data_IF_005100217428
#
_entry.id   IF_005100217428
#
_cell.length_a   1.000
_cell.length_b   1.000
_cell.length_c   1.000
_cell.angle_alpha   90.00
_cell.angle_beta   90.00
_cell.angle_gamma   90.00
#
_symmetry.space_group_name_H-M   'P 1'
#
loop_
_entity.id
_entity.type
_entity.pdbx_description
1 polymer ?
#
# COMPACT_ATOMS: atom_id res chain seq x y z
N UNK A 1 1.76 28.51 -20.57
CA UNK A 1 3.38 28.01 -21.07
C UNK A 1 3.83 27.93 -21.80
N UNK A 2 5.00 27.95 -22.19
CA UNK A 2 6.13 27.96 -23.51
C UNK A 2 5.85 25.78 -23.36
N UNK A 3 5.46 25.56 -24.62
CA UNK A 3 5.54 24.33 -24.43
C UNK A 3 7.23 23.55 -24.78
N UNK A 4 7.83 24.50 -25.40
CA UNK A 4 9.53 24.00 -25.09
C UNK A 4 10.13 24.03 -23.16
N UNK A 5 9.52 25.10 -21.98
CA UNK A 5 9.78 24.84 -20.69
C UNK A 5 8.76 23.37 -20.64
N UNK A 6 8.06 23.33 -21.15
CA UNK A 6 6.69 21.87 -20.42
C UNK A 6 8.09 20.88 -20.82
N UNK A 7 8.00 20.48 -22.03
CA UNK A 7 9.55 19.73 -22.82
C UNK A 7 10.26 19.49 -21.85
N UNK A 8 11.14 20.79 -20.88
CA UNK A 8 12.24 20.17 -20.02
C UNK A 8 11.42 19.87 -18.86
N UNK A 9 10.77 20.35 -18.30
CA UNK A 9 10.40 19.63 -17.22
C UNK A 9 9.46 18.36 -16.99
N UNK A 10 8.87 18.25 -17.76
CA UNK A 10 8.94 16.60 -18.50
C UNK A 10 10.26 15.31 -18.45
N UNK A 11 11.08 16.18 -19.73
CA UNK A 11 12.10 15.18 -19.62
C UNK A 11 12.64 15.48 -17.85
N UNK A 12 12.50 16.17 -17.24
CA UNK A 12 13.82 16.27 -15.68
C UNK A 12 12.41 15.33 -15.11
N UNK A 13 10.86 15.12 -14.99
CA UNK A 13 10.61 14.48 -13.91
C UNK A 13 10.61 12.94 -14.77
N UNK A 14 10.63 12.77 -16.18
CA UNK A 14 10.52 11.09 -17.03
C UNK A 14 12.12 10.69 -16.29
N UNK A 15 13.33 11.32 -15.95
CA UNK A 15 14.49 10.75 -15.93
C UNK A 15 14.90 10.35 -14.63
N UNK A 16 13.81 9.92 -13.69
CA UNK A 16 14.19 9.96 -12.21
C UNK A 16 15.64 10.23 -11.67
N UNK A 17 16.06 11.44 -11.50
CA UNK A 17 17.06 11.59 -10.39
C UNK A 17 18.43 11.09 -11.02
N UNK A 18 18.28 10.76 -12.40
CA UNK A 18 19.69 10.09 -13.39
C UNK A 18 20.75 11.39 -13.26
N UNK A 19 21.73 11.45 -12.74
CA UNK A 19 22.76 12.08 -13.11
C UNK A 19 23.05 12.87 -14.12
N UNK A 20 22.42 12.90 -14.89
CA UNK A 20 21.99 13.79 -16.10
C UNK A 20 20.64 13.94 -16.32
N UNK A 21 19.64 13.97 -15.46
CA UNK A 21 18.43 14.64 -15.54
C UNK A 21 17.84 15.83 -15.77
N UNK A 22 18.79 16.80 -15.87
CA UNK A 22 18.78 18.55 -16.30
C UNK A 22 19.10 18.60 -17.68
N UNK A 23 17.95 18.58 -18.44
CA UNK A 23 17.99 18.69 -19.85
C UNK A 23 18.99 19.69 -20.59
N UNK A 24 19.17 20.42 -19.88
CA UNK A 24 20.48 21.74 -20.50
C UNK A 24 20.49 22.43 -18.92
N UNK A 25 22.16 22.78 -19.70
CA UNK A 25 22.65 24.15 -17.84
C UNK A 25 22.61 25.10 -19.03
N UNK A 26 22.35 26.49 -18.11
CA UNK A 26 22.91 27.65 -19.40
C UNK A 26 23.31 28.05 -20.57
N UNK A 27 24.99 27.14 -20.39
CA UNK A 27 25.96 27.18 -21.16
C UNK A 27 25.27 25.79 -22.46
N UNK A 28 24.72 24.91 -22.08
CA UNK A 28 23.77 24.36 -22.92
C UNK A 28 23.14 24.33 -23.19
N UNK A 29 22.24 25.31 -22.88
CA UNK A 29 20.95 26.22 -23.75
C UNK A 29 21.38 27.26 -24.97
N UNK A 30 22.83 27.88 -24.61
CA UNK A 30 23.06 28.84 -25.24
C UNK A 30 23.62 27.82 -26.75
N UNK A 31 24.57 26.96 -26.69
CA UNK A 31 24.75 25.98 -27.22
C UNK A 31 23.43 25.09 -28.28
N UNK A 32 23.15 24.76 -27.69
CA UNK A 32 21.22 24.23 -28.48
C UNK A 32 20.85 25.59 -28.76
N UNK A 33 20.46 26.61 -28.76
CA UNK A 33 20.12 27.90 -29.84
C UNK A 33 20.85 28.22 -30.61
N UNK A 34 22.52 27.43 -31.45
CA UNK A 34 23.34 27.90 -32.07
C UNK A 34 23.32 26.41 -32.71
N UNK A 35 22.50 25.50 -32.40
CA UNK A 35 23.05 24.07 -33.53
C UNK A 35 24.29 23.35 -32.92
N UNK A 36 24.71 23.73 -31.87
CA UNK A 36 26.28 22.98 -31.57
C UNK A 36 26.01 21.65 -30.17
N UNK A 37 24.85 22.01 -29.84
CA UNK A 37 24.82 20.67 -28.73
C UNK A 37 23.15 20.34 -29.00
N UNK A 38 22.94 18.97 -28.73
CA UNK A 38 21.54 18.69 -28.79
C UNK A 38 21.71 17.05 -27.43
N UNK A 39 21.09 17.12 -26.39
CA UNK A 39 20.89 16.32 -25.28
C UNK A 39 20.40 15.16 -25.30
N UNK A 40 21.31 14.04 -26.37
CA UNK A 40 21.05 12.68 -26.37
C UNK A 40 20.86 11.74 -25.10
N UNK A 41 21.82 12.22 -24.58
CA UNK A 41 21.82 11.16 -23.13
C UNK A 41 20.84 11.45 -21.97
N UNK A 42 20.40 12.58 -22.37
CA UNK A 42 19.32 13.17 -21.01
C UNK A 42 18.17 12.70 -21.55
N UNK A 43 18.24 12.57 -23.25
CA UNK A 43 16.66 11.81 -23.93
C UNK A 43 16.63 10.44 -23.35
N UNK A 44 17.96 9.99 -24.00
CA UNK A 44 17.78 8.46 -23.63
C UNK A 44 17.98 8.07 -22.10
N UNK A 45 18.25 8.70 -21.15
CA UNK A 45 17.65 8.17 -19.70
C UNK A 45 16.20 8.01 -19.59
N UNK A 46 15.35 8.46 -20.63
CA UNK A 46 14.07 8.61 -20.53
C UNK A 46 13.66 7.49 -20.89
N UNK A 47 12.90 6.48 -19.77
CA UNK A 47 12.57 4.98 -19.98
C UNK A 47 11.52 4.60 -21.50
N UNK A 48 10.65 5.42 -21.19
CA UNK A 48 9.28 4.91 -22.27
C UNK A 48 9.27 6.02 -23.26
N UNK A 49 9.55 5.30 -24.49
CA UNK A 49 9.77 5.56 -25.60
C UNK A 49 8.59 6.71 -26.17
N UNK A 50 7.67 6.61 -26.01
CA UNK A 50 6.58 7.40 -26.45
C UNK A 50 6.76 9.03 -25.40
N UNK A 51 7.31 9.36 -24.08
CA UNK A 51 7.43 10.10 -23.77
C UNK A 51 8.84 10.73 -24.32
N UNK A 52 9.93 9.74 -24.47
CA UNK A 52 10.86 10.64 -25.04
C UNK A 52 10.39 11.27 -26.34
N UNK A 53 9.65 10.69 -27.38
CA UNK A 53 9.62 11.50 -28.19
C UNK A 53 8.50 12.58 -28.48
N UNK A 54 7.49 12.56 -27.41
CA UNK A 54 7.22 13.74 -27.17
C UNK A 54 7.61 14.82 -27.02
N UNK A 55 8.93 14.33 -25.71
CA UNK A 55 9.86 15.97 -25.22
C UNK A 55 10.82 16.43 -26.40
N UNK A 56 11.44 15.45 -27.28
CA UNK A 56 12.02 15.89 -28.72
C UNK A 56 11.33 16.78 -29.69
N UNK A 57 9.66 16.39 -29.69
CA UNK A 57 8.85 17.45 -30.16
C UNK A 57 8.70 18.87 -29.65
N UNK A 58 8.68 18.52 -28.16
CA UNK A 58 8.23 20.01 -27.17
C UNK A 58 10.18 20.77 -27.21
N UNK A 59 10.73 20.30 -27.46
CA UNK A 59 12.24 20.85 -27.17
C UNK A 59 12.95 21.49 -28.78
N UNK A 60 12.04 21.45 -29.75
CA UNK A 60 12.24 21.78 -31.21
C UNK A 60 12.85 22.93 -31.34
N UNK A 61 13.70 23.45 -31.83
CA UNK A 61 14.23 24.95 -31.45
C UNK A 61 12.87 26.02 -32.37
N UNK A 62 12.52 25.34 -33.52
CA UNK A 62 11.44 26.43 -34.17
C UNK A 62 9.93 25.55 -33.25
N UNK A 63 9.29 27.47 -33.02
CA UNK A 63 8.38 27.43 -31.90
C UNK A 63 7.04 26.94 -32.79
N UNK A 64 7.19 26.59 -34.47
CA UNK A 64 6.02 26.35 -35.06
C UNK A 64 6.44 24.97 -35.34
N UNK A 65 7.11 23.69 -35.21
CA UNK A 65 7.01 22.58 -35.44
C UNK A 65 6.87 22.10 -33.89
N UNK A 66 6.62 22.51 -32.91
CA UNK A 66 6.28 22.36 -31.85
C UNK A 66 4.67 22.23 -31.71
N UNK A 67 3.95 20.66 -31.63
CA UNK A 67 2.66 20.32 -31.52
C UNK A 67 1.95 21.35 -30.30
N UNK A 68 0.99 21.20 -30.12
CA UNK A 68 -0.05 22.17 -30.14
C UNK A 68 -0.40 21.16 -28.44
N UNK A 69 -0.47 21.35 -27.07
CA UNK A 69 -1.16 20.91 -26.10
C UNK A 69 -2.18 20.01 -26.21
N UNK A 70 -3.18 20.76 -27.17
CA UNK A 70 -4.54 19.71 -27.68
C UNK A 70 -4.36 18.18 -28.69
N UNK A 71 -3.20 18.54 -29.68
CA UNK A 71 -2.99 17.32 -30.07
C UNK A 71 -2.02 16.72 -29.36
N UNK A 72 -1.22 16.89 -28.34
CA UNK A 72 -0.58 16.10 -27.45
C UNK A 72 -1.22 15.13 -27.03
N UNK A 73 -2.68 15.88 -25.75
CA UNK A 73 -3.05 14.83 -25.23
C UNK A 73 -4.12 13.62 -25.73
N UNK A 74 -4.45 14.07 -27.55
CA UNK A 74 -4.93 13.38 -27.94
C UNK A 74 -4.03 12.07 -28.70
N UNK A 75 -2.93 12.21 -28.59
CA UNK A 75 -2.02 11.37 -29.28
C UNK A 75 -1.48 10.59 -27.91
N UNK A 76 -1.58 11.25 -26.29
CA UNK A 76 -0.91 10.36 -25.65
C UNK A 76 -1.87 9.39 -24.79
N UNK A 77 -3.60 9.81 -25.28
CA UNK A 77 -4.64 9.51 -23.88
C UNK A 77 -4.86 7.84 -24.83
N UNK A 78 -4.26 7.35 -25.45
CA UNK A 78 -4.30 5.97 -25.95
C UNK A 78 -2.89 5.15 -25.70
N UNK A 79 -1.91 5.34 -25.30
CA UNK A 79 -1.10 5.01 -25.32
C UNK A 79 0.07 5.30 -23.62
N UNK A 80 -0.03 6.57 -23.49
CA UNK A 80 0.52 6.60 -21.60
C UNK A 80 -0.33 6.53 -20.53
N UNK A 81 -1.68 7.07 -20.56
CA UNK A 81 -2.56 7.03 -19.52
C UNK A 81 -3.61 5.61 -20.08
N UNK A 82 -4.43 5.22 -19.03
CA UNK A 82 -5.13 4.37 -18.97
C UNK A 82 -6.73 5.05 -19.72
N UNK A 83 -7.27 4.39 -19.99
CA UNK A 83 -8.82 5.30 -20.19
C UNK A 83 -9.42 5.60 -18.95
N UNK A 84 -9.68 4.51 -18.16
CA UNK A 84 -9.55 4.64 -16.72
C UNK A 84 -9.49 6.01 -16.58
N UNK A 85 -8.38 6.36 -16.97
CA UNK A 85 -8.09 7.61 -15.87
C UNK A 85 -8.47 8.81 -16.00
N UNK A 86 -9.13 9.20 -16.71
CA UNK A 86 -10.53 10.36 -17.42
C UNK A 86 -11.48 10.11 -15.98
N UNK A 87 -11.69 9.45 -16.25
CA UNK A 87 -13.25 8.73 -15.25
C UNK A 87 -12.64 9.06 -14.18
N UNK A 88 -11.57 8.03 -13.40
CA UNK A 88 -11.08 8.67 -12.02
C UNK A 88 -10.95 9.92 -12.15
N UNK A 89 -10.22 10.65 -12.53
CA UNK A 89 -9.62 12.08 -12.13
C UNK A 89 -10.55 12.54 -12.20
N UNK A 90 -11.79 12.55 -12.65
CA UNK A 90 -13.33 13.69 -12.69
C UNK A 90 -13.61 12.76 -11.73
N UNK A 91 -13.62 11.47 -11.25
CA UNK A 91 -14.12 11.18 -9.92
C UNK A 91 -13.49 11.82 -8.72
N UNK A 92 -12.15 11.66 -9.20
CA UNK A 92 -10.90 11.90 -7.41
C UNK A 92 -11.19 13.44 -6.86
N UNK A 93 -11.56 14.41 -8.44
CA UNK A 93 -12.00 15.36 -8.42
C UNK A 93 -12.94 16.16 -7.91
N UNK A 94 -13.76 15.26 -8.08
CA UNK A 94 -15.24 15.82 -6.87
C UNK A 94 -14.80 15.12 -5.66
N UNK A 95 -14.56 14.34 -5.45
CA UNK A 95 -14.08 13.55 -4.07
C UNK A 95 -13.19 14.23 -2.58
N UNK A 96 -11.96 15.14 -3.82
CA UNK A 96 -11.33 15.71 -2.67
C UNK A 96 -12.01 16.85 -1.92
N UNK A 97 -13.01 17.86 -2.56
CA UNK A 97 -14.08 18.18 -2.22
C UNK A 97 -15.15 17.95 -0.85
N UNK A 98 -15.31 16.59 -0.38
CA UNK A 98 -16.27 16.31 0.46
C UNK A 98 -15.08 16.00 1.84
N UNK A 99 -16.38 15.94 2.89
CA UNK A 99 -15.04 15.63 4.05
C UNK A 99 -14.71 14.55 4.19
N UNK A 100 -13.77 13.83 5.20
CA UNK A 100 -12.98 12.33 5.27
C UNK A 100 -14.10 11.41 5.35
N UNK A 101 -15.57 11.70 6.27
CA UNK A 101 -16.46 10.58 6.10
C UNK A 101 -17.07 10.49 4.85
N UNK A 102 -17.71 11.50 4.46
CA UNK A 102 -18.23 11.30 2.79
C UNK A 102 -17.74 10.26 1.60
N UNK A 103 -16.07 11.48 1.87
CA UNK A 103 -15.36 10.41 0.94
C UNK A 103 -15.48 9.19 0.96
N UNK A 104 -15.27 8.34 2.48
CA UNK A 104 -15.50 6.68 2.01
C UNK A 104 -16.59 6.28 2.37
N UNK A 105 -17.30 6.80 2.29
CA UNK A 105 -19.00 6.55 2.21
C UNK A 105 -19.22 6.50 0.65
N UNK A 106 -19.01 7.58 -0.10
CA UNK A 106 -18.62 7.75 -1.54
C UNK A 106 -17.90 6.50 -2.53
N UNK A 107 -16.67 6.54 -1.84
CA UNK A 107 -16.13 5.44 -2.47
C UNK A 107 -16.72 4.05 -2.36
N UNK A 108 -17.10 3.89 -0.97
CA UNK A 108 -17.90 2.49 -0.81
C UNK A 108 -18.73 2.19 -1.61
N UNK A 109 -19.77 3.01 -2.08
CA UNK A 109 -21.26 2.95 -3.44
C UNK A 109 -20.65 2.43 -4.14
N UNK A 110 -19.77 3.28 -5.33
CA UNK A 110 -19.07 3.17 -6.13
C UNK A 110 -18.10 2.33 -6.25
N UNK A 111 -17.42 1.78 -5.34
CA UNK A 111 -16.09 0.68 -5.94
C UNK A 111 -16.44 -0.40 -6.66
N UNK A 112 -17.65 -0.65 -6.32
CA UNK A 112 -17.78 -1.68 -7.34
C UNK A 112 -17.94 -1.93 -9.40
N UNK A 113 -17.78 -0.28 -9.52
CA UNK A 113 -18.11 0.51 -10.64
C UNK A 113 -16.30 0.96 -10.87
N UNK A 114 -15.74 1.00 -10.27
CA UNK A 114 -14.33 1.64 -10.09
C UNK A 114 -13.23 0.64 -10.21
N UNK A 115 -13.31 -0.84 -9.80
CA UNK A 115 -12.61 -2.02 -9.75
C UNK A 115 -12.48 -2.48 -10.81
N UNK A 116 -13.38 -2.42 -11.64
CA UNK A 116 -13.51 -3.72 -12.85
C UNK A 116 -12.47 -2.67 -14.06
N UNK A 117 -12.76 -1.48 -14.75
CA UNK A 117 -12.04 -0.73 -15.41
C UNK A 117 -11.14 -1.03 -15.21
N UNK A 118 -10.20 -0.47 -13.86
CA UNK A 118 -8.45 -0.10 -13.35
C UNK A 118 -8.40 -1.53 -13.71
N UNK A 119 -8.74 -2.86 -13.08
CA UNK A 119 -8.27 -4.20 -13.33
C UNK A 119 -7.89 -4.83 -14.52
N UNK A 120 -8.79 -4.25 -15.16
CA UNK A 120 -8.52 -4.57 -16.93
C UNK A 120 -7.57 -4.22 -17.55
N UNK A 121 -7.46 -2.63 -17.45
CA UNK A 121 -6.03 -2.06 -17.72
C UNK A 121 -4.84 -1.70 -17.36
N UNK A 122 -5.18 -1.06 -16.10
CA UNK A 122 -4.12 -1.07 -15.38
C UNK A 122 -3.84 -1.48 -13.93
N UNK A 123 -3.93 -1.96 -12.84
CA UNK A 123 -4.34 -2.45 -11.48
C UNK A 123 -3.06 -1.63 -10.75
N UNK A 124 -2.36 -0.78 -10.97
CA UNK A 124 -2.13 -0.10 -10.43
C UNK A 124 -2.67 1.35 -10.32
N UNK A 125 -3.87 1.51 -10.76
CA UNK A 125 -4.22 2.32 -10.59
C UNK A 125 -4.88 2.63 -9.30
N UNK A 126 -5.28 1.24 -8.61
CA UNK A 126 -6.17 1.28 -7.23
C UNK A 126 -5.23 1.45 -5.97
N UNK A 127 -3.58 2.27 -6.47
CA UNK A 127 -3.03 2.69 -5.19
C UNK A 127 -3.08 3.89 -5.29
N UNK A 128 -3.99 5.22 -6.16
CA UNK A 128 -4.39 6.18 -6.30
C UNK A 128 -5.74 6.41 -5.17
N UNK A 129 -6.79 5.16 -5.14
CA UNK A 129 -7.66 5.01 -4.13
C UNK A 129 -7.40 4.57 -3.12
N UNK A 130 -6.53 3.53 -2.78
CA UNK A 130 -5.81 3.45 -1.36
C UNK A 130 -5.42 4.81 -0.58
N UNK A 131 -4.42 5.38 -1.11
CA UNK A 131 -3.82 6.74 -0.84
C UNK A 131 -4.75 7.49 -0.42
N UNK A 132 -6.12 8.06 -1.05
CA UNK A 132 -7.34 9.07 -0.40
C UNK A 132 -8.43 8.42 0.44
N UNK A 133 -8.14 6.80 0.53
CA UNK A 133 -8.54 6.12 2.03
C UNK A 133 -7.91 5.99 2.92
N UNK A 134 -6.38 5.88 2.69
CA UNK A 134 -5.18 5.98 4.00
C UNK A 134 -5.01 7.76 4.39
N UNK A 135 -4.96 8.44 3.75
CA UNK A 135 -4.68 9.69 4.36
C UNK A 135 -6.26 10.30 4.81
N UNK A 136 -7.85 9.86 4.35
CA UNK A 136 -8.57 9.68 5.21
C UNK A 136 -8.84 9.52 6.17
N UNK A 137 -8.23 8.16 6.86
CA UNK A 137 -8.21 7.34 7.80
C UNK A 137 -8.04 7.86 9.27
N UNK A 138 -7.38 9.08 9.19
CA UNK A 138 -6.78 9.41 10.93
C UNK A 138 -7.72 10.67 10.79
N UNK A 139 -8.47 11.23 9.76
CA UNK A 139 -9.59 12.02 10.32
C UNK A 139 -11.17 11.52 10.10
N UNK A 140 -10.90 10.56 10.22
CA UNK A 140 -12.64 10.07 10.50
C UNK A 140 -13.48 10.17 11.57
N UNK A 141 -14.28 10.43 11.48
CA UNK A 141 -15.42 10.55 12.74
C UNK A 141 -16.30 9.59 13.21
N UNK A 142 -16.77 9.24 12.72
CA UNK A 142 -17.85 8.62 12.56
C UNK A 142 -17.26 6.56 12.37
N UNK A 143 -17.82 6.19 13.62
CA UNK A 143 -17.16 4.40 13.47
C UNK A 143 -17.52 3.92 12.50
N UNK A 144 -18.96 3.90 12.25
CA UNK A 144 -19.56 3.27 10.55
C UNK A 144 -17.72 3.39 9.47
N UNK A 145 -18.10 4.67 9.34
CA UNK A 145 -16.84 5.43 8.10
C UNK A 145 -15.72 4.34 8.67
N UNK A 146 -14.91 4.18 9.82
CA UNK A 146 -13.33 4.19 10.26
C UNK A 146 -13.44 2.18 9.98
N UNK A 147 -15.09 1.93 10.31
CA UNK A 147 -14.82 0.40 10.03
C UNK A 147 -14.98 0.12 8.45
N UNK A 148 -15.73 0.90 7.51
CA UNK A 148 -15.82 0.87 6.51
C UNK A 148 -14.69 1.25 5.26
N UNK A 149 -13.78 2.29 6.38
CA UNK A 149 -12.70 2.76 5.42
C UNK A 149 -11.70 1.69 5.10
N UNK A 150 -11.66 0.59 6.66
CA UNK A 150 -10.45 -0.48 6.81
C UNK A 150 -11.09 -1.92 5.92
N UNK A 151 -12.21 -1.64 5.66
CA UNK A 151 -13.05 -2.71 4.87
C UNK A 151 -12.67 -2.65 3.29
N UNK A 152 -13.20 -1.40 2.83
CA UNK A 152 -12.46 -0.94 1.51
C UNK A 152 -10.79 -1.22 1.25
N UNK A 153 -9.94 -0.75 2.27
CA UNK A 153 -8.62 -0.89 2.01
C UNK A 153 -8.45 -2.73 1.86
N UNK A 154 -9.01 -3.51 2.81
CA UNK A 154 -8.63 -4.79 2.43
C UNK A 154 -9.17 -5.17 1.43
N UNK A 155 -10.15 -4.46 0.53
CA UNK A 155 -10.90 -4.81 -1.00
C UNK A 155 -9.66 -4.60 -1.52
N UNK A 156 -8.91 -3.26 -1.69
CA UNK A 156 -8.12 -3.12 -2.26
C UNK A 156 -7.18 -4.15 -2.66
N UNK A 157 -6.85 -4.28 -1.45
CA UNK A 157 -5.15 -5.13 -1.47
C UNK A 157 -5.47 -6.74 -1.94
N UNK A 158 -7.06 -7.41 -1.41
CA UNK A 158 -6.77 -8.45 -2.00
C UNK A 158 -7.28 -8.34 -3.64
N UNK A 159 -7.56 -7.09 -4.26
CA UNK A 159 -8.20 -7.47 -5.55
C UNK A 159 -6.96 -7.45 -6.79
N UNK A 160 -5.59 -7.32 -6.59
CA UNK A 160 -4.90 -7.45 -7.17
C UNK A 160 -3.50 -7.73 -6.85
N UNK A 161 -2.39 -8.52 -7.20
CA UNK A 161 -0.87 -8.90 -6.36
C UNK A 161 -0.66 -7.94 -6.72
N UNK A 162 -0.32 -7.12 -7.12
CA UNK A 162 0.71 -5.78 -7.34
C UNK A 162 0.17 -4.51 -6.01
N UNK A 163 -1.09 -5.28 -5.41
CA UNK A 163 -1.17 -3.93 -4.35
C UNK A 163 0.01 -4.69 -2.65
N UNK A 164 0.61 -5.72 -3.42
CA UNK A 164 1.28 -6.48 -1.95
C UNK A 164 1.95 -5.52 -1.87
N UNK A 165 2.75 -5.07 -2.43
CA UNK A 165 4.24 -4.13 -2.45
C UNK A 165 3.69 -3.18 -1.52
N UNK A 166 2.63 -2.58 -1.31
CA UNK A 166 2.01 -1.42 -0.89
C UNK A 166 1.61 -1.63 0.11
N UNK A 167 1.25 -2.80 0.82
CA UNK A 167 0.70 -3.31 2.00
C UNK A 167 0.72 -2.80 3.42
N UNK A 168 2.66 -2.75 3.29
CA UNK A 168 3.64 -3.21 4.58
C UNK A 168 3.82 -1.14 4.86
N UNK A 169 4.06 -0.43 3.80
CA UNK A 169 4.71 0.83 3.37
C UNK A 169 3.55 2.12 3.89
N UNK A 170 2.15 1.12 2.92
CA UNK A 170 1.44 2.40 3.42
C UNK A 170 -0.21 2.10 3.86
N UNK A 171 -0.65 0.70 4.02
CA UNK A 171 -1.42 0.17 4.48
C UNK A 171 -1.22 0.12 6.21
N UNK A 172 -0.75 -0.83 6.41
CA UNK A 172 -0.36 -1.26 7.35
C UNK A 172 -0.16 0.02 8.84
N UNK A 173 0.51 0.98 8.62
CA UNK A 173 0.78 2.53 9.74
C UNK A 173 -0.72 3.36 9.94
N UNK A 174 -1.66 2.99 9.45
CA UNK A 174 -2.80 3.27 9.42
C UNK A 174 -3.70 2.43 10.24
N UNK A 175 -3.29 1.02 10.00
CA UNK A 175 -4.19 -0.23 10.76
C UNK A 175 -3.61 -0.29 12.22
N UNK A 176 -2.54 -0.43 12.00
CA UNK A 176 -1.69 -0.09 13.22
C UNK A 176 -2.20 1.11 14.04
N UNK A 177 -2.00 2.03 13.65
CA UNK A 177 -3.30 3.62 14.29
C UNK A 177 -3.91 3.04 15.14
N UNK A 178 -4.98 2.21 14.04
CA UNK A 178 -6.50 2.29 14.39
C UNK A 178 -6.48 1.42 15.26
N UNK A 179 -5.49 0.70 15.96
CA UNK A 179 -5.92 -0.43 16.97
C UNK A 179 -5.56 0.73 18.77
N UNK A 180 -5.29 1.58 18.25
CA UNK A 180 -5.78 2.77 19.79
C UNK A 180 -6.89 3.69 19.30
N UNK A 181 -7.86 3.48 18.97
CA UNK A 181 -9.12 3.86 18.76
C UNK A 181 -9.61 3.93 19.97
N UNK A 182 -10.50 4.43 20.56
CA UNK A 182 -11.32 4.51 21.38
C UNK A 182 -12.74 3.34 21.29
N UNK A 183 -13.11 3.20 20.43
CA UNK A 183 -14.11 2.18 20.33
C UNK A 183 -13.65 1.24 19.77
N UNK A 184 -14.26 0.11 20.79
CA UNK A 184 -13.83 -1.71 20.64
C UNK A 184 -14.20 -2.04 19.21
N UNK A 185 -14.97 -1.55 18.48
CA UNK A 185 -15.87 -2.17 17.53
C UNK A 185 -14.42 -1.46 16.11
N UNK A 186 -14.03 -0.32 15.93
CA UNK A 186 -13.20 -0.44 15.24
C UNK A 186 -11.89 -0.81 15.68
N UNK A 187 -11.23 -1.18 16.72
CA UNK A 187 -9.97 -2.12 17.51
C UNK A 187 -10.45 -3.62 16.75
N UNK A 188 -11.34 -4.08 17.02
CA UNK A 188 -11.87 -5.57 16.83
C UNK A 188 -11.84 -5.44 15.23
N UNK A 189 -12.35 -4.50 14.47
CA UNK A 189 -12.67 -4.51 12.71
C UNK A 189 -10.72 -4.10 12.72
N UNK A 190 -9.91 -3.71 12.90
CA UNK A 190 -8.58 -3.14 12.99
C UNK A 190 -7.57 -4.58 12.84
N UNK A 191 -7.97 -5.74 13.84
CA UNK A 191 -7.41 -6.73 13.97
C UNK A 191 -7.63 -7.59 12.41
N UNK A 192 -8.74 -7.84 12.29
CA UNK A 192 -9.34 -8.77 11.37
C UNK A 192 -8.74 -7.89 9.93
N UNK A 193 -8.32 -6.59 9.91
CA UNK A 193 -7.87 -5.94 8.61
C UNK A 193 -6.34 -6.46 8.49
N UNK A 194 -6.07 -6.12 9.74
CA UNK A 194 -4.28 -6.14 9.59
C UNK A 194 -4.24 -7.75 9.41
N UNK A 195 -5.18 -8.53 9.60
CA UNK A 195 -4.63 -10.43 9.75
C UNK A 195 -4.90 -10.14 8.14
N UNK A 196 -5.87 -9.62 7.55
CA UNK A 196 -5.84 -9.84 6.57
C UNK A 196 -5.56 -9.64 4.82
N UNK A 197 -5.06 -7.97 5.18
CA UNK A 197 -4.17 -7.36 4.40
C UNK A 197 -2.97 -7.77 4.59
N UNK A 198 -2.21 -8.34 5.37
CA UNK A 198 -0.75 -9.37 5.53
C UNK A 198 -0.90 -10.25 4.76
N UNK A 199 -1.81 -11.41 5.04
CA UNK A 199 -2.27 -12.55 4.00
C UNK A 199 -2.13 -12.20 3.14
N UNK A 200 -2.78 -10.94 2.21
CA UNK A 200 -2.48 -10.42 0.40
C UNK A 200 -0.80 -10.11 0.09
N UNK A 201 -0.06 -9.67 1.30
CA UNK A 201 1.47 -10.10 1.13
C UNK A 201 2.05 -11.10 0.37
N UNK A 202 2.20 -10.99 -0.52
CA UNK A 202 2.95 -12.52 -1.88
C UNK A 202 4.42 -12.20 -1.56
N UNK A 203 5.00 -10.70 -1.52
CA UNK A 203 6.66 -10.88 -1.56
C UNK A 203 6.73 -9.45 -0.52
N UNK A 204 7.75 -9.68 -0.05
CA UNK A 204 8.16 -8.71 0.98
C UNK A 204 9.28 -8.01 0.88
N UNK A 205 9.17 -6.39 0.80
CA UNK A 205 10.62 -5.59 0.40
C UNK A 205 11.73 -5.99 1.50
N UNK A 206 12.67 -6.05 1.39
CA UNK A 206 13.99 -6.33 1.87
C UNK A 206 14.16 -5.13 3.08
N UNK A 207 13.92 -3.79 3.21
CA UNK A 207 13.32 -2.90 4.17
C UNK A 207 12.58 -3.10 4.85
N UNK A 208 11.37 -4.38 5.03
CA UNK A 208 10.23 -4.66 5.86
C UNK A 208 10.80 -6.60 6.08
N UNK A 209 12.03 -6.71 6.57
CA UNK A 209 12.25 -8.33 7.18
C UNK A 209 11.65 -8.55 8.45
N UNK A 210 11.75 -7.26 8.98
CA UNK A 210 11.44 -6.83 10.51
C UNK A 210 10.13 -6.30 11.12
N UNK A 211 9.69 -6.22 10.26
CA UNK A 211 8.03 -5.64 10.32
C UNK A 211 6.96 -6.48 11.28
N UNK A 212 7.10 -8.13 11.60
CA UNK A 212 6.59 -8.39 12.84
C UNK A 212 7.25 -8.03 14.09
N UNK A 213 8.50 -8.28 14.24
CA UNK A 213 8.93 -8.01 15.72
C UNK A 213 9.35 -6.73 15.90
N UNK A 214 9.94 -5.61 14.81
CA UNK A 214 9.74 -4.48 15.31
C UNK A 214 8.29 -3.71 15.68
N UNK A 215 7.33 -3.81 14.62
CA UNK A 215 6.04 -3.15 14.69
C UNK A 215 4.94 -3.99 14.78
N UNK A 216 4.58 -5.05 14.41
CA UNK A 216 3.52 -5.85 14.87
C UNK A 216 3.22 -6.37 16.22
N UNK A 217 4.03 -7.03 16.28
CA UNK A 217 4.58 -7.56 17.99
C UNK A 217 3.64 -6.85 19.13
N UNK A 218 4.61 -5.82 18.93
CA UNK A 218 4.64 -5.02 20.27
C UNK A 218 3.46 -4.62 20.49
N UNK A 219 2.89 -4.09 19.14
CA UNK A 219 1.11 -3.93 19.60
C UNK A 219 0.37 -4.97 19.87
N UNK A 220 0.33 -5.63 19.21
CA UNK A 220 -0.16 -7.16 19.98
C UNK A 220 -0.28 -7.22 20.77
N UNK A 221 0.77 -7.68 21.64
CA UNK A 221 1.02 -7.74 22.89
C UNK A 221 0.23 -6.44 24.08
N UNK A 222 -0.26 -6.35 23.05
CA UNK A 222 -1.10 -4.70 24.49
C UNK A 222 -2.51 -4.98 24.29
N UNK A 223 -2.50 -5.61 22.65
CA UNK A 223 -4.35 -6.16 22.12
C UNK A 223 -4.49 -7.25 23.27
N UNK A 224 -3.88 -8.00 23.98
CA UNK A 224 -4.01 -9.29 24.55
C UNK A 224 -4.87 -8.95 25.85
N UNK A 225 -4.25 -8.05 26.41
CA UNK A 225 -5.07 -6.87 27.38
C UNK A 225 -5.58 -6.40 27.72
N UNK A 226 -6.57 -6.10 26.49
CA UNK A 226 -7.47 -5.17 25.72
C UNK A 226 -8.52 -5.32 27.30
N UNK A 227 -9.33 -3.93 27.44
CA UNK A 227 -10.55 -4.03 28.36
C UNK A 227 -11.98 -4.66 27.97
N UNK A 228 -11.94 -4.80 26.57
CA UNK A 228 -13.10 -5.09 26.00
C UNK A 228 -12.51 -6.38 25.14
N UNK A 229 -13.73 -7.38 25.78
CA UNK A 229 -13.45 -9.04 25.46
C UNK A 229 -13.56 -9.16 24.36
N UNK A 230 -14.80 -8.21 23.78
CA UNK A 230 -14.91 -8.47 21.90
C UNK A 230 -13.75 -8.24 21.34
N UNK A 231 -12.57 -7.45 21.62
CA UNK A 231 -11.50 -7.45 21.08
C UNK A 231 -10.53 -8.01 21.33
N UNK A 232 -10.24 -8.61 22.42
CA UNK A 232 -9.33 -10.59 22.76
C UNK A 232 -10.59 -11.75 22.15
N UNK A 233 -11.28 -11.79 22.03
CA UNK A 233 -12.26 -12.84 21.14
C UNK A 233 -11.85 -12.33 19.95
N UNK A 234 -11.30 -11.43 19.09
CA UNK A 234 -10.89 -11.19 17.54
C UNK A 234 -9.83 -11.54 17.56
N UNK A 235 -8.71 -11.11 18.47
CA UNK A 235 -7.28 -11.71 18.71
C UNK A 235 -7.11 -12.81 18.49
N UNK A 236 -8.16 -13.57 19.34
CA UNK A 236 -7.97 -14.63 19.63
C UNK A 236 -8.15 -16.36 18.18
N UNK A 237 -9.44 -15.34 17.81
CA UNK A 237 -9.92 -15.77 16.34
C UNK A 237 -8.57 -15.40 15.18
N UNK A 238 -7.89 -14.81 15.69
CA UNK A 238 -6.53 -14.35 14.10
C UNK A 238 -5.37 -14.65 14.61
N UNK A 239 -5.32 -15.08 15.58
CA UNK A 239 -3.39 -15.12 16.11
C UNK A 239 -2.88 -16.17 15.21
N UNK A 240 -3.63 -17.65 15.09
CA UNK A 240 -3.09 -18.72 14.19
C UNK A 240 -2.90 -18.13 12.81
N UNK A 241 -3.76 -17.53 12.42
CA UNK A 241 -3.29 -16.76 11.12
C UNK A 241 -2.35 -15.95 11.02
N UNK A 242 -2.24 -14.73 12.02
CA UNK A 242 -1.05 -14.52 12.19
C UNK A 242 0.32 -14.50 12.44
N UNK A 243 0.30 -16.11 13.03
CA UNK A 243 1.37 -16.77 13.51
C UNK A 243 1.92 -17.32 11.88
N UNK A 244 1.18 -17.70 11.34
CA UNK A 244 1.02 -18.38 9.63
C UNK A 244 2.07 -17.51 8.95
N UNK A 245 1.44 -15.78 8.55
CA UNK A 245 1.80 -14.71 7.96
C UNK A 245 3.80 -14.70 8.53
N UNK A 246 3.64 -14.41 9.99
CA UNK A 246 5.17 -14.37 10.92
C UNK A 246 6.32 -15.47 10.38
N UNK A 247 5.71 -16.64 9.86
CA UNK A 247 6.57 -17.36 9.75
C UNK A 247 6.97 -17.69 8.07
N UNK A 248 5.86 -17.40 7.27
CA UNK A 248 5.86 -16.99 5.70
C UNK A 248 6.77 -15.49 5.73
N UNK A 249 7.10 -14.84 6.13
CA UNK A 249 7.69 -13.45 6.27
C UNK A 249 9.54 -13.50 6.52
N UNK A 250 9.48 -14.46 8.03
CA UNK A 250 10.61 -14.85 8.18
C UNK A 250 11.43 -15.62 7.37
N UNK A 251 10.71 -16.72 6.49
CA UNK A 251 11.27 -17.90 5.26
C UNK A 251 11.64 -16.43 4.03
N UNK A 252 11.26 -15.96 3.79
CA UNK A 252 11.41 -14.76 2.94
C UNK A 252 12.56 -13.93 2.78
N UNK A 253 12.89 -13.63 4.32
CA UNK A 253 14.16 -12.97 4.77
C UNK A 253 15.33 -13.79 4.75
N UNK A 254 16.32 -13.50 3.62
CA UNK A 254 17.61 -14.02 3.65
C UNK A 254 18.61 -14.06 4.56
N UNK A 255 18.04 -13.70 5.70
CA UNK A 255 19.29 -13.35 7.15
C UNK A 255 19.69 -14.38 7.63
N UNK A 256 21.06 -14.24 7.86
CA UNK A 256 22.02 -15.42 8.94
C UNK A 256 21.66 -15.32 10.55
N UNK A 257 20.00 -14.49 11.06
CA UNK A 257 19.61 -14.40 11.53
C UNK A 257 18.43 -15.00 12.06
N UNK A 258 18.16 -15.99 11.11
CA UNK A 258 16.82 -16.87 10.81
C UNK A 258 16.08 -17.08 12.00
N UNK A 259 17.42 -18.12 13.40
CA UNK A 259 16.84 -18.54 14.27
C UNK A 259 16.65 -17.58 15.64
N UNK A 260 17.01 -16.78 15.62
CA UNK A 260 17.00 -15.55 16.69
C UNK A 260 15.82 -14.92 16.52
N UNK A 261 15.65 -14.36 15.33
CA UNK A 261 14.13 -13.69 14.88
C UNK A 261 12.93 -15.18 14.99
N UNK A 262 13.36 -16.34 14.76
CA UNK A 262 12.17 -17.38 15.19
C UNK A 262 12.27 -17.24 16.43
N UNK A 263 13.12 -17.68 17.37
CA UNK A 263 12.84 -17.74 19.02
C UNK A 263 12.06 -16.18 19.50
N UNK A 264 12.45 -15.16 18.54
CA UNK A 264 11.55 -14.10 19.53
C UNK A 264 10.29 -14.29 18.77
N UNK A 265 9.92 -14.59 17.80
CA UNK A 265 8.40 -14.92 17.52
C UNK A 265 7.70 -15.89 17.75
N UNK A 266 8.60 -16.92 18.58
CA UNK A 266 8.02 -17.87 19.27
C UNK A 266 8.03 -17.45 20.63
N UNK A 267 8.40 -16.59 21.35
CA UNK A 267 8.25 -16.67 22.57
C UNK A 267 7.44 -15.64 22.95
N UNK A 268 7.24 -14.04 21.81
CA UNK A 268 5.96 -13.35 21.73
C UNK A 268 4.77 -13.64 21.53
N UNK A 269 4.34 -15.18 20.74
CA UNK A 269 3.03 -15.61 20.43
C UNK A 269 2.96 -16.46 21.45
N UNK A 270 3.35 -17.00 21.84
CA UNK A 270 3.66 -18.03 23.53
C UNK A 270 3.13 -17.09 24.46
N UNK A 271 3.64 -16.02 24.78
CA UNK A 271 3.25 -15.17 25.31
C UNK A 271 1.84 -14.92 25.68
N UNK A 272 1.04 -14.45 24.20
CA UNK A 272 0.00 -13.97 23.92
C UNK A 272 -1.34 -15.34 23.67
N UNK A 273 -0.42 -16.18 23.22
CA UNK A 273 -1.61 -17.61 23.16
C UNK A 273 -1.72 -18.26 25.03
N UNK A 274 -0.95 -17.61 25.50
CA UNK A 274 -0.69 -18.27 26.84
C UNK A 274 -1.71 -17.30 27.81
N UNK A 275 -1.77 -16.48 27.57
CA UNK A 275 -2.45 -15.13 28.36
C UNK A 275 -4.26 -15.38 27.42
N UNK A 276 -3.95 -15.72 26.36
CA UNK A 276 -5.41 -16.08 25.84
C UNK A 276 -6.10 -17.67 25.81
N UNK A 277 -5.54 -18.34 26.13
CA UNK A 277 -5.54 -19.54 27.15
C UNK A 277 -6.28 -19.45 28.50
N UNK A 278 -5.49 -18.64 28.79
CA UNK A 278 -5.74 -18.30 30.34
C UNK A 278 -6.86 -17.26 30.90
N UNK A 279 -7.26 -16.45 29.74
CA UNK A 279 -8.20 -15.25 29.83
C UNK A 279 -9.57 -15.65 31.25
N UNK A 280 -10.05 -14.64 31.78
CA UNK A 280 -10.65 -14.52 32.49
C UNK A 280 -12.20 -14.78 31.89
N UNK A 281 -12.42 -14.37 30.78
CA UNK A 281 -13.60 -14.88 30.15
C UNK A 281 -13.51 -16.54 29.33
N UNK A 282 -14.46 -17.10 29.73
CA UNK A 282 -14.85 -18.57 28.70
C UNK A 282 -14.92 -18.68 27.30
N UNK A 283 -15.43 -17.54 26.66
CA UNK A 283 -15.45 -17.32 25.68
C UNK A 283 -14.06 -16.55 24.80
N UNK A 284 -13.41 -16.43 24.89
CA UNK A 284 -12.03 -15.82 24.52
C UNK A 284 -11.09 -17.04 24.37
N UNK A 285 -10.93 -18.24 25.76
CA UNK A 285 -10.54 -19.35 25.65
C UNK A 285 -11.04 -20.53 24.75
N UNK A 286 -12.23 -20.34 24.60
CA UNK A 286 -13.50 -21.30 23.18
C UNK A 286 -13.06 -20.61 22.40
N UNK A 287 -13.18 -18.95 22.31
CA UNK A 287 -12.99 -19.02 20.73
C UNK A 287 -11.76 -19.57 20.20
N UNK A 288 -10.51 -19.39 20.85
CA UNK A 288 -8.88 -20.13 20.48
C UNK A 288 -8.85 -21.21 20.10
N UNK A 289 -9.30 -21.93 20.70
CA UNK A 289 -9.65 -23.33 20.52
C UNK A 289 -10.27 -24.21 19.72
N UNK A 290 -11.51 -23.27 19.59
CA UNK A 290 -12.84 -23.60 18.36
C UNK A 290 -12.67 -22.90 17.07
N UNK A 291 -11.55 -21.96 17.10
CA UNK A 291 -11.27 -21.36 15.78
C UNK A 291 -10.98 -22.44 14.95
N UNK A 292 -11.67 -22.77 13.25
CA UNK A 292 -11.13 -23.94 12.26
C UNK A 292 -9.52 -23.68 12.23
N UNK A 293 -8.81 -24.65 12.29
CA UNK A 293 -7.23 -24.57 12.10
C UNK A 293 -6.83 -23.87 13.04
N UNK A 294 -6.92 -23.56 13.96
CA UNK A 294 -5.58 -22.46 14.97
C UNK A 294 -5.13 -23.05 15.66
N UNK A 295 -5.25 -24.07 16.34
CA UNK A 295 -4.63 -25.55 17.06
C UNK A 295 -3.68 -26.01 16.25
N UNK A 296 -4.17 -26.30 15.09
CA UNK A 296 -3.16 -26.61 14.20
C UNK A 296 -2.04 -25.69 13.49
N UNK A 297 -2.44 -24.53 13.43
CA UNK A 297 -1.96 -23.64 12.84
C UNK A 297 -0.18 -23.18 13.65
N UNK A 298 -1.10 -23.18 14.93
CA UNK A 298 0.13 -22.59 16.23
C UNK A 298 0.93 -23.96 16.57
N UNK A 299 0.57 -25.16 16.50
CA UNK A 299 1.46 -26.15 16.75
C UNK A 299 2.12 -26.74 14.96
N UNK A 300 2.25 -26.03 14.12
CA UNK A 300 3.03 -26.19 13.16
C UNK A 300 3.90 -24.80 13.58
N UNK A 301 3.51 -23.41 13.65
CA UNK A 301 3.96 -22.77 14.29
C UNK A 301 5.51 -22.64 15.48
N UNK A 302 4.98 -23.45 16.57
CA UNK A 302 5.69 -23.88 17.39
C UNK A 302 6.84 -25.00 17.37
N UNK A 303 6.08 -26.11 16.37
CA UNK A 303 6.98 -27.33 16.09
C UNK A 303 6.95 -27.87 17.75
N UNK A 304 7.65 -29.32 17.35
CA UNK A 304 7.17 -30.66 17.92
C UNK A 304 7.62 -30.61 19.50
N UNK A 305 8.95 -29.42 19.58
CA UNK A 305 9.27 -29.26 20.77
C UNK A 305 9.11 -28.22 22.11
N UNK A 306 8.43 -27.14 21.44
CA UNK A 306 7.64 -26.55 22.47
C UNK A 306 6.05 -26.24 22.36
N UNK A 307 5.26 -27.46 21.36
CA UNK A 307 4.16 -27.84 21.48
C UNK A 307 3.82 -28.49 23.01
N UNK A 308 4.84 -29.65 23.86
CA UNK A 308 4.58 -30.34 24.51
C UNK A 308 4.93 -29.77 25.89
N UNK A 309 5.14 -28.79 26.10
CA UNK A 309 5.50 -27.97 27.22
C UNK A 309 4.41 -26.51 27.33
#
# INVERSE_FOLDING_TARGET
MDMFSVGCVLAELFSDDAPNGNLFDLADLLAFRINQFYPEKALNSISTENIRQLVENLISLEPKERKLSSQILTELSDSVFPKYFDLLYDYLRQLVRLPPDAKIIRLAQDMDGLLGPILEQDAQGLLLILVVITSSMRALKHIHCKILAQRLSCKIAKASPVMSAFITDRLLPYLLHSLNETDPRVRAETIISITYSLEQVTKLPASDNNVFTDYILPVLCQVVSDRSVFVRLTLAANISRLSKVALNFLGQSCDQNYDEELSLLHDSFQLIVSQLLTDSNNCVRRTLLLTPHSCANLCVFFGRQKTNE
#
